data_IF_540308031681
#
_entry.id   IF_540308031681
#
_cell.length_a   1.000
_cell.length_b   1.000
_cell.length_c   1.000
_cell.angle_alpha   90.00
_cell.angle_beta   90.00
_cell.angle_gamma   90.00
#
_symmetry.space_group_name_H-M   'P 1'
#
loop_
_entity.id
_entity.type
_entity.pdbx_description
1 polymer ?
#
# COMPACT_ATOMS: atom_id res chain seq x y z
N UNK A 1 -58.42 -33.59 -4.24
CA UNK A 1 -58.74 -32.47 -5.68
C UNK A 1 -58.56 -31.35 -5.15
N UNK A 2 -57.96 -30.19 -5.09
CA UNK A 2 -57.88 -28.90 -5.19
C UNK A 2 -59.26 -28.57 -5.78
N UNK A 3 -59.86 -27.65 -4.81
CA UNK A 3 -61.35 -27.25 -5.34
C UNK A 3 -60.57 -25.78 -5.70
N UNK A 4 -61.42 -25.38 -7.57
CA UNK A 4 -61.39 -24.53 -8.17
C UNK A 4 -61.62 -23.58 -7.57
N UNK A 5 -61.34 -22.42 -7.83
CA UNK A 5 -61.42 -21.41 -6.88
C UNK A 5 -62.90 -20.46 -7.59
N UNK A 6 -63.74 -21.19 -8.51
CA UNK A 6 -65.07 -21.10 -8.47
C UNK A 6 -65.57 -21.90 -9.20
N UNK A 7 -66.72 -21.93 -8.87
CA UNK A 7 -67.35 -23.73 -9.97
C UNK A 7 -67.37 -23.43 -11.43
N UNK A 8 -66.88 -24.55 -12.98
CA UNK A 8 -67.19 -24.39 -13.36
C UNK A 8 -68.59 -24.49 -14.44
N UNK A 9 -69.68 -23.59 -13.40
CA UNK A 9 -70.80 -24.16 -14.01
C UNK A 9 -71.57 -22.38 -14.24
N UNK A 10 -72.43 -22.22 -15.30
CA UNK A 10 -72.87 -21.29 -15.89
C UNK A 10 -74.09 -21.33 -15.91
N UNK A 11 -75.31 -20.36 -15.87
CA UNK A 11 -76.86 -19.99 -16.63
C UNK A 11 -77.31 -20.52 -17.67
N UNK A 12 -76.13 -19.42 -18.27
CA UNK A 12 -75.68 -19.11 -19.85
C UNK A 12 -74.28 -19.36 -20.24
N UNK A 13 -73.83 -19.88 -21.69
CA UNK A 13 -72.83 -19.68 -22.16
C UNK A 13 -71.88 -18.75 -21.42
N UNK A 14 -72.58 -16.91 -21.73
CA UNK A 14 -71.91 -15.62 -21.69
C UNK A 14 -71.30 -15.75 -19.92
N UNK A 15 -72.36 -16.35 -18.62
CA UNK A 15 -71.77 -16.88 -17.38
C UNK A 15 -70.63 -17.56 -17.35
N UNK A 16 -70.64 -19.01 -18.30
CA UNK A 16 -69.38 -19.98 -18.45
C UNK A 16 -68.55 -19.48 -18.71
N UNK A 17 -68.34 -18.75 -19.78
CA UNK A 17 -67.24 -17.84 -20.24
C UNK A 17 -66.37 -16.62 -19.38
N UNK A 18 -67.55 -16.09 -18.97
CA UNK A 18 -66.54 -15.13 -17.36
C UNK A 18 -66.16 -15.93 -16.37
N UNK A 19 -66.70 -17.00 -15.82
CA UNK A 19 -66.25 -17.64 -14.47
C UNK A 19 -64.72 -18.58 -15.11
N UNK A 20 -64.80 -19.06 -16.73
CA UNK A 20 -63.90 -19.89 -17.06
C UNK A 20 -62.26 -18.22 -16.82
N UNK A 21 -62.99 -17.38 -17.36
CA UNK A 21 -62.03 -15.82 -16.95
C UNK A 21 -61.54 -15.42 -16.29
N UNK A 22 -62.16 -15.73 -14.98
CA UNK A 22 -61.97 -15.47 -13.77
C UNK A 22 -60.96 -16.86 -13.09
N UNK A 23 -61.28 -17.68 -12.86
CA UNK A 23 -60.33 -19.32 -12.74
C UNK A 23 -58.86 -18.75 -13.75
N UNK A 24 -58.98 -18.61 -14.73
CA UNK A 24 -57.79 -18.40 -15.71
C UNK A 24 -56.92 -16.97 -15.34
N UNK A 25 -57.49 -15.79 -14.84
CA UNK A 25 -56.96 -14.32 -13.94
C UNK A 25 -56.78 -14.83 -13.10
N UNK A 26 -57.11 -15.63 -12.09
CA UNK A 26 -56.69 -16.07 -10.74
C UNK A 26 -55.68 -17.00 -10.81
N UNK A 27 -55.55 -18.27 -11.84
CA UNK A 27 -54.17 -18.84 -11.78
C UNK A 27 -53.04 -18.29 -12.28
N UNK A 28 -53.40 -17.42 -13.16
CA UNK A 28 -52.29 -16.53 -14.05
C UNK A 28 -51.33 -15.62 -13.41
N UNK A 29 -52.62 -14.32 -13.18
CA UNK A 29 -52.41 -12.92 -12.91
C UNK A 29 -51.87 -12.52 -11.44
N UNK A 30 -52.17 -13.77 -10.45
CA UNK A 30 -51.96 -13.68 -9.24
C UNK A 30 -50.71 -14.47 -8.32
N UNK A 31 -49.92 -14.74 -9.80
CA UNK A 31 -48.36 -15.55 -8.96
C UNK A 31 -47.71 -14.49 -8.35
N UNK A 32 -47.44 -14.91 -7.25
CA UNK A 32 -45.70 -14.44 -6.52
C UNK A 32 -45.70 -13.49 -5.78
N UNK A 33 -46.31 -13.29 -5.09
CA UNK A 33 -45.88 -11.92 -3.96
C UNK A 33 -46.18 -10.30 -4.06
N UNK A 34 -47.02 -10.21 -4.99
CA UNK A 34 -47.06 -8.61 -5.33
C UNK A 34 -46.77 -8.18 -6.54
N UNK A 35 -45.72 -9.23 -7.52
CA UNK A 35 -45.19 -8.57 -8.54
C UNK A 35 -46.08 -8.89 -9.66
N UNK A 36 -46.21 -8.34 -10.52
CA UNK A 36 -47.21 -8.92 -12.03
C UNK A 36 -46.32 -9.48 -12.88
N UNK A 37 -46.64 -10.30 -13.51
CA UNK A 37 -45.66 -10.63 -14.98
C UNK A 37 -45.96 -10.08 -15.40
N UNK A 38 -44.70 -9.35 -16.13
CA UNK A 38 -44.26 -8.34 -16.36
C UNK A 38 -42.92 -7.49 -16.12
N UNK A 39 -43.06 -7.71 -14.59
CA UNK A 39 -42.43 -6.55 -13.73
C UNK A 39 -41.28 -7.21 -13.30
N UNK A 40 -41.28 -8.47 -13.40
CA UNK A 40 -39.64 -9.31 -12.66
C UNK A 40 -39.87 -10.67 -13.90
N UNK A 41 -40.58 -11.38 -14.18
CA UNK A 41 -40.78 -12.16 -14.78
C UNK A 41 -42.14 -11.83 -16.23
N UNK A 42 -41.64 -12.82 -17.35
CA UNK A 42 -42.72 -12.27 -18.70
C UNK A 42 -42.43 -13.60 -19.27
N UNK A 43 -43.39 -14.48 -19.97
CA UNK A 43 -43.53 -14.97 -21.38
C UNK A 43 -42.86 -14.51 -22.67
N UNK A 44 -41.73 -15.26 -22.88
CA UNK A 44 -41.02 -14.98 -24.15
C UNK A 44 -42.21 -15.52 -25.09
N UNK A 45 -41.53 -15.04 -26.90
CA UNK A 45 -42.33 -15.75 -28.09
C UNK A 45 -42.33 -17.62 -28.35
N UNK A 46 -42.37 -18.04 -27.56
CA UNK A 46 -41.61 -19.17 -27.38
C UNK A 46 -42.58 -19.89 -26.16
N UNK A 47 -43.12 -18.99 -25.20
CA UNK A 47 -43.90 -19.30 -24.29
C UNK A 47 -43.34 -19.90 -22.94
N UNK A 48 -41.99 -19.78 -23.30
CA UNK A 48 -41.28 -19.76 -21.73
C UNK A 48 -41.28 -18.50 -21.12
N UNK A 49 -41.30 -18.70 -19.81
CA UNK A 49 -41.58 -17.65 -18.59
C UNK A 49 -39.65 -17.31 -18.54
N UNK A 50 -39.78 -16.39 -18.32
CA UNK A 50 -38.38 -15.72 -18.00
C UNK A 50 -38.14 -14.65 -17.63
N UNK A 51 -37.21 -14.32 -16.73
CA UNK A 51 -36.51 -12.88 -16.08
C UNK A 51 -36.85 -11.70 -16.78
N UNK A 52 -37.52 -10.78 -16.29
CA UNK A 52 -36.75 -9.16 -17.29
C UNK A 52 -35.32 -8.87 -16.40
N UNK A 53 -34.30 -8.84 -17.13
CA UNK A 53 -33.20 -8.97 -16.40
C UNK A 53 -33.06 -7.07 -16.93
N UNK A 54 -32.37 -6.57 -16.25
CA UNK A 54 -31.81 -5.24 -16.99
C UNK A 54 -30.85 -4.91 -16.29
N UNK A 55 -29.71 -4.03 -16.52
CA UNK A 55 -28.58 -3.71 -15.88
C UNK A 55 -27.98 -4.67 -14.56
N UNK A 56 -26.90 -5.37 -15.06
CA UNK A 56 -26.31 -5.83 -13.96
C UNK A 56 -26.09 -7.04 -14.24
N UNK A 57 -27.54 -8.05 -14.42
CA UNK A 57 -27.20 -9.33 -14.27
C UNK A 57 -27.35 -9.46 -15.94
N UNK A 58 -27.41 -11.20 -16.26
CA UNK A 58 -27.60 -11.53 -17.33
C UNK A 58 -27.75 -12.93 -17.42
N UNK A 59 -28.58 -13.16 -18.47
CA UNK A 59 -28.94 -14.86 -18.48
C UNK A 59 -27.94 -15.20 -19.52
N UNK A 60 -26.78 -16.45 -19.34
CA UNK A 60 -26.13 -17.40 -20.26
C UNK A 60 -26.24 -19.14 -19.81
N UNK A 61 -26.39 -19.39 -20.85
CA UNK A 61 -26.15 -21.27 -20.48
C UNK A 61 -27.33 -21.63 -19.62
N UNK A 62 -28.88 -20.97 -19.46
CA UNK A 62 -29.61 -21.62 -18.42
C UNK A 62 -29.43 -21.06 -17.24
N UNK A 63 -28.53 -19.98 -16.85
CA UNK A 63 -28.24 -19.50 -15.45
C UNK A 63 -28.08 -18.15 -15.30
N UNK A 64 -28.58 -17.68 -14.30
CA UNK A 64 -28.41 -16.12 -14.11
C UNK A 64 -27.50 -15.52 -13.57
N UNK A 65 -25.96 -14.61 -14.57
CA UNK A 65 -25.04 -14.71 -14.04
C UNK A 65 -25.13 -12.70 -13.68
N UNK A 66 -23.77 -12.18 -13.32
CA UNK A 66 -23.56 -11.01 -13.20
C UNK A 66 -22.61 -10.18 -14.36
N UNK A 67 -23.95 -9.61 -15.02
CA UNK A 67 -23.47 -8.81 -16.43
C UNK A 67 -21.81 -7.96 -16.19
N UNK A 68 -20.67 -8.57 -16.11
CA UNK A 68 -19.63 -7.61 -16.17
C UNK A 68 -19.21 -7.22 -17.14
N UNK A 69 -18.27 -5.86 -17.49
CA UNK A 69 -17.37 -5.58 -18.45
C UNK A 69 -15.92 -5.55 -18.72
N UNK A 70 -15.83 -6.07 -19.89
CA UNK A 70 -14.45 -7.03 -19.79
C UNK A 70 -13.24 -6.04 -19.49
N UNK A 71 -13.97 -4.80 -19.65
CA UNK A 71 -12.93 -3.44 -19.40
C UNK A 71 -12.92 -3.47 -17.71
N UNK A 72 -13.69 -3.73 -16.77
CA UNK A 72 -14.26 -3.48 -15.55
C UNK A 72 -13.44 -3.95 -14.72
N UNK A 73 -13.61 -3.39 -13.59
CA UNK A 73 -12.55 -3.87 -12.11
C UNK A 73 -12.92 -5.21 -10.95
N UNK A 74 -13.94 -5.64 -12.33
CA UNK A 74 -14.75 -6.35 -11.42
C UNK A 74 -14.78 -8.18 -12.38
N UNK A 75 -14.67 -9.26 -11.62
CA UNK A 75 -14.16 -10.70 -12.30
C UNK A 75 -15.61 -11.69 -11.31
N UNK A 76 -15.65 -12.60 -12.06
CA UNK A 76 -16.43 -13.75 -11.45
C UNK A 76 -15.48 -14.89 -11.33
N UNK A 77 -14.65 -15.58 -10.05
CA UNK A 77 -14.02 -16.44 -10.56
C UNK A 77 -14.88 -18.46 -10.05
N UNK A 78 -14.42 -19.29 -10.91
CA UNK A 78 -15.08 -20.49 -10.76
C UNK A 78 -15.45 -20.99 -9.40
N UNK A 79 -14.07 -20.15 -8.56
CA UNK A 79 -14.10 -21.25 -7.10
C UNK A 79 -14.57 -20.08 -6.25
N UNK A 80 -14.03 -18.53 -6.11
CA UNK A 80 -13.98 -17.23 -5.59
C UNK A 80 -15.55 -15.93 -5.37
N UNK A 81 -16.22 -16.67 -6.88
CA UNK A 81 -17.45 -15.71 -6.88
C UNK A 81 -16.79 -14.33 -7.23
N UNK A 82 -17.58 -13.59 -7.00
CA UNK A 82 -17.28 -12.20 -7.44
C UNK A 82 -16.62 -11.53 -6.56
N UNK A 83 -15.27 -10.99 -7.52
CA UNK A 83 -14.05 -10.74 -6.90
C UNK A 83 -13.45 -9.04 -7.60
N UNK A 84 -12.75 -8.29 -6.77
CA UNK A 84 -12.10 -7.45 -7.83
C UNK A 84 -10.65 -7.71 -8.79
N UNK A 85 -10.99 -7.81 -9.72
CA UNK A 85 -10.10 -7.72 -10.86
C UNK A 85 -8.75 -6.77 -10.82
N UNK A 86 -7.55 -7.39 -10.60
CA UNK A 86 -6.31 -7.12 -10.94
C UNK A 86 -5.52 -7.03 -11.57
N UNK A 87 -5.03 -5.90 -12.44
CA UNK A 87 -3.74 -6.20 -13.33
C UNK A 87 -3.11 -7.05 -12.57
N UNK A 88 -2.27 -6.95 -13.59
CA UNK A 88 -1.07 -8.06 -13.52
C UNK A 88 0.03 -6.95 -13.12
N UNK A 89 0.94 -7.11 -11.79
CA UNK A 89 1.77 -6.20 -11.33
C UNK A 89 1.08 -4.97 -10.56
N UNK A 90 0.21 -4.84 -10.85
CA UNK A 90 -0.59 -3.82 -9.99
C UNK A 90 -0.38 -3.13 -8.83
N UNK A 91 0.46 -3.56 -7.87
CA UNK A 91 1.22 -3.55 -6.80
C UNK A 91 -0.30 -4.00 -5.65
N UNK A 92 -1.05 -4.33 -5.91
CA UNK A 92 -2.20 -4.60 -5.33
C UNK A 92 -2.74 -6.26 -5.40
N UNK A 93 -2.91 -6.33 -3.80
CA UNK A 93 -3.33 -7.89 -3.50
C UNK A 93 -5.08 -8.21 -3.32
N UNK A 94 -5.85 -9.33 -3.25
CA UNK A 94 -6.87 -9.52 -2.90
C UNK A 94 -6.90 -10.89 -2.37
N UNK A 95 -7.26 -10.67 -0.66
CA UNK A 95 -7.10 -11.88 -0.22
C UNK A 95 -8.55 -12.27 0.68
N UNK A 96 -8.25 -13.39 1.57
CA UNK A 96 -9.46 -13.28 2.63
C UNK A 96 -9.94 -12.26 3.35
N UNK A 97 -8.84 -11.16 3.64
CA UNK A 97 -8.75 -9.87 4.19
C UNK A 97 -9.17 -8.67 4.12
N UNK A 98 -9.47 -9.00 2.40
CA UNK A 98 -10.40 -7.93 1.39
C UNK A 98 -8.74 -7.76 0.17
N UNK A 99 -8.73 -6.35 -0.26
CA UNK A 99 -7.91 -5.84 -1.50
C UNK A 99 -6.49 -4.98 -0.01
N UNK A 100 -5.58 -4.90 -0.28
CA UNK A 100 -4.19 -4.71 0.60
C UNK A 100 -3.21 -4.25 -0.49
N UNK A 101 -2.39 -3.74 -0.77
CA UNK A 101 -0.55 -3.25 -1.01
C UNK A 101 -0.34 -3.82 -1.20
N UNK A 102 0.57 -4.96 -2.35
CA UNK A 102 1.39 -5.82 -2.27
C UNK A 102 2.90 -5.22 -2.68
N UNK A 103 3.74 -5.64 -1.68
CA UNK A 103 4.74 -5.84 -1.47
C UNK A 103 5.26 -6.95 -1.41
N UNK A 104 6.72 -6.71 -2.29
CA UNK A 104 8.08 -7.85 -2.40
C UNK A 104 8.46 -8.40 -1.24
N UNK A 105 9.05 -9.27 -1.61
CA UNK A 105 9.80 -9.87 -0.24
C UNK A 105 11.11 -9.28 -0.25
N UNK A 106 11.46 -8.25 0.79
CA UNK A 106 12.14 -7.31 1.25
C UNK A 106 12.33 -6.42 0.67
N UNK A 107 10.98 -5.24 0.32
CA UNK A 107 10.54 -3.96 -0.09
C UNK A 107 11.47 -3.45 0.39
N UNK A 108 11.59 -1.79 0.28
CA UNK A 108 12.20 -0.64 0.46
C UNK A 108 11.21 0.06 1.84
N UNK A 109 10.11 -0.05 0.97
CA UNK A 109 8.85 0.14 1.87
C UNK A 109 7.93 -0.79 2.42
N UNK A 110 7.06 -0.10 3.81
CA UNK A 110 6.55 -0.92 4.58
C UNK A 110 5.11 -0.66 4.61
N UNK A 111 4.24 -1.34 5.63
CA UNK A 111 2.63 -0.80 5.96
C UNK A 111 2.82 -0.26 7.38
N UNK A 112 2.98 0.74 7.94
CA UNK A 112 2.57 0.96 9.08
C UNK A 112 1.11 1.29 9.51
N UNK A 113 1.05 1.92 10.45
CA UNK A 113 -0.21 2.17 11.28
C UNK A 113 -0.91 3.02 10.41
N UNK A 114 -0.97 4.00 9.64
CA UNK A 114 -0.77 5.19 9.02
C UNK A 114 -0.97 5.12 7.25
N UNK A 115 -0.34 3.77 7.09
CA UNK A 115 -0.27 3.72 5.37
C UNK A 115 1.20 3.32 4.96
N UNK A 116 1.75 3.56 3.60
CA UNK A 116 2.65 3.39 2.82
C UNK A 116 4.30 4.17 4.15
N UNK A 117 4.96 3.83 4.44
CA UNK A 117 6.00 4.34 4.94
C UNK A 117 7.62 4.04 4.16
N UNK A 118 9.04 4.30 4.75
CA UNK A 118 10.17 3.61 4.25
C UNK A 118 10.71 2.65 5.31
N UNK A 119 10.46 2.01 4.70
CA UNK A 119 11.31 0.56 5.11
C UNK A 119 12.80 1.13 6.13
N UNK A 120 13.48 2.10 7.41
CA UNK A 120 14.45 2.26 7.68
C UNK A 120 15.34 1.30 8.04
N UNK A 121 16.78 1.30 7.82
CA UNK A 121 17.44 0.47 8.22
C UNK A 121 18.48 1.02 9.70
N UNK A 122 18.36 0.18 10.66
CA UNK A 122 18.74 1.03 12.36
C UNK A 122 20.26 0.95 11.66
N UNK A 123 21.05 2.00 12.10
CA UNK A 123 22.51 2.25 11.66
C UNK A 123 23.06 2.21 10.01
N UNK A 124 22.05 3.04 9.49
CA UNK A 124 22.68 3.90 8.49
C UNK A 124 22.55 5.11 7.98
N UNK A 125 22.61 6.05 9.00
CA UNK A 125 22.57 7.47 8.69
C UNK A 125 21.28 8.45 8.16
N UNK A 126 20.16 7.49 7.54
CA UNK A 126 18.86 8.07 7.14
C UNK A 126 17.69 7.61 8.67
N UNK A 127 17.12 9.19 8.89
CA UNK A 127 15.97 9.06 9.87
C UNK A 127 14.56 10.07 9.28
N UNK A 128 13.56 9.24 9.99
CA UNK A 128 12.05 10.04 9.05
C UNK A 128 11.71 10.77 10.98
N UNK A 129 11.02 11.59 10.71
CA UNK A 129 10.06 12.65 11.81
C UNK A 129 9.13 13.19 10.86
N UNK A 130 8.29 14.46 11.54
CA UNK A 130 7.38 14.85 10.95
C UNK A 130 7.51 15.64 9.93
N UNK A 131 8.93 15.99 9.55
CA UNK A 131 8.84 16.73 8.35
C UNK A 131 9.54 15.64 6.95
N UNK A 132 9.37 14.75 7.48
CA UNK A 132 9.35 13.79 6.19
C UNK A 132 11.09 12.70 6.56
N UNK A 133 11.52 12.57 5.19
CA UNK A 133 12.77 11.75 5.40
C UNK A 133 14.07 12.44 5.64
N UNK A 134 15.02 12.22 6.12
CA UNK A 134 16.31 13.38 6.54
C UNK A 134 17.68 12.05 6.79
N UNK A 135 18.64 13.13 6.62
CA UNK A 135 19.81 12.60 7.03
C UNK A 135 20.26 12.86 8.15
N UNK A 136 20.70 11.96 8.97
CA UNK A 136 21.34 12.35 10.35
C UNK A 136 22.21 13.04 10.45
N UNK A 137 22.04 14.34 11.21
CA UNK A 137 22.61 15.86 11.12
C UNK A 137 23.41 15.38 12.67
N UNK A 138 25.16 16.01 12.15
CA UNK A 138 25.81 15.93 13.57
C UNK A 138 26.31 16.86 13.44
N UNK A 139 26.84 17.65 14.93
CA UNK A 139 26.88 18.89 15.05
C UNK A 139 28.28 18.87 14.62
N UNK A 140 28.85 20.19 14.52
CA UNK A 140 29.83 20.50 13.13
C UNK A 140 31.48 20.05 14.15
N UNK A 141 32.31 19.72 13.98
CA UNK A 141 33.73 19.49 15.02
C UNK A 141 33.94 20.83 15.00
N UNK A 142 34.29 21.78 15.62
CA UNK A 142 34.72 23.03 16.13
C UNK A 142 36.51 22.88 15.23
N UNK A 143 36.39 23.99 13.94
CA UNK A 143 37.35 23.73 12.89
C UNK A 143 39.01 23.50 13.22
N UNK A 144 39.99 22.57 12.44
CA UNK A 144 40.69 22.73 12.79
C UNK A 144 41.57 23.76 13.24
N UNK A 145 41.40 25.00 13.41
CA UNK A 145 41.70 26.02 14.20
C UNK A 145 42.42 25.88 15.49
N UNK A 146 42.81 24.76 15.48
CA UNK A 146 44.20 25.30 17.00
C UNK A 146 44.81 26.06 16.23
N UNK A 147 45.40 26.95 17.36
CA UNK A 147 46.66 27.88 17.25
C UNK A 147 47.71 27.29 17.29
N UNK A 148 48.37 26.61 16.72
CA UNK A 148 49.74 25.80 16.63
C UNK A 148 50.47 26.46 16.62
N UNK A 149 51.07 27.49 17.10
CA UNK A 149 52.15 28.15 16.99
C UNK A 149 53.43 27.22 17.39
N UNK A 150 53.88 26.60 16.32
CA UNK A 150 55.18 25.87 16.52
C UNK A 150 56.36 26.77 16.56
N UNK A 151 56.80 26.46 18.17
CA UNK A 151 58.01 27.23 18.25
C UNK A 151 59.37 27.56 17.51
N UNK A 152 59.51 28.39 16.56
CA UNK A 152 60.71 28.60 16.08
C UNK A 152 61.98 28.50 16.52
N UNK A 153 62.69 26.99 16.16
CA UNK A 153 64.30 27.65 16.98
C UNK A 153 64.75 29.36 17.12
N UNK A 154 65.36 29.71 17.68
CA UNK A 154 66.75 30.87 17.78
C UNK A 154 66.90 30.61 16.10
N UNK A 155 66.42 32.08 15.73
CA UNK A 155 67.22 32.53 14.21
C UNK A 155 68.59 32.59 14.06
N UNK A 156 69.43 32.63 14.92
CA UNK A 156 70.81 32.72 15.04
C UNK A 156 71.38 31.65 16.59
N UNK A 157 71.43 30.47 16.45
CA UNK A 157 72.12 30.37 17.42
C UNK A 157 73.05 30.41 17.93
N UNK A 158 74.10 31.09 19.25
CA UNK A 158 75.49 31.22 19.33
C UNK A 158 76.22 29.78 18.97
N UNK A 159 75.96 28.27 19.19
CA UNK A 159 76.56 27.44 18.52
C UNK A 159 75.45 26.54 17.99
N UNK A 160 76.43 25.19 17.46
CA UNK A 160 75.24 23.62 17.24
C UNK A 160 74.43 23.15 18.58
N UNK A 161 75.35 23.15 19.87
CA UNK A 161 74.33 22.52 21.13
C UNK A 161 73.92 23.74 21.22
N UNK A 162 73.37 24.94 21.23
CA UNK A 162 72.36 26.13 21.49
C UNK A 162 71.41 25.35 20.51
N UNK A 163 71.47 25.68 19.39
CA UNK A 163 70.48 25.04 18.09
C UNK A 163 69.85 23.83 18.44
N UNK A 164 70.51 22.68 18.96
CA UNK A 164 70.34 21.12 19.35
C UNK A 164 69.26 21.47 20.68
N UNK A 165 69.64 21.96 21.84
CA UNK A 165 69.26 22.34 22.85
C UNK A 165 67.78 23.01 23.07
N UNK A 166 68.04 23.88 21.99
CA UNK A 166 66.97 24.89 21.76
C UNK A 166 65.23 24.13 20.48
N UNK A 167 66.20 23.13 20.08
CA UNK A 167 64.68 22.17 19.26
C UNK A 167 64.28 21.13 19.89
N UNK A 168 65.44 20.55 21.11
CA UNK A 168 64.88 19.46 22.21
C UNK A 168 63.55 20.21 23.29
N UNK A 169 64.07 21.24 23.57
CA UNK A 169 63.32 22.43 24.34
C UNK A 169 62.22 22.89 24.04
N UNK A 170 61.88 23.24 22.88
CA UNK A 170 60.95 24.16 22.52
C UNK A 170 60.29 23.70 21.05
N UNK A 171 61.12 23.41 19.74
CA UNK A 171 60.10 23.01 18.73
C UNK A 171 59.60 21.95 18.92
N UNK A 172 60.71 20.54 19.28
CA UNK A 172 60.41 19.34 19.25
C UNK A 172 58.95 19.16 20.04
N UNK A 173 58.67 19.93 21.50
CA UNK A 173 57.59 19.73 22.25
C UNK A 173 56.32 20.45 21.64
N UNK A 174 56.54 21.78 21.01
CA UNK A 174 55.76 21.97 20.27
C UNK A 174 55.02 21.55 19.37
N UNK A 175 55.68 20.74 18.44
CA UNK A 175 55.28 19.89 17.53
C UNK A 175 54.17 18.55 18.36
N UNK A 176 55.42 18.07 18.72
CA UNK A 176 54.02 16.66 19.84
C UNK A 176 53.11 17.23 20.23
N UNK A 177 52.82 18.49 20.75
CA UNK A 177 51.45 19.07 21.07
C UNK A 177 50.67 19.52 20.54
N UNK A 178 50.61 20.06 18.78
CA UNK A 178 50.11 19.98 17.83
C UNK A 178 49.66 18.75 17.49
N UNK A 179 50.49 17.32 16.91
CA UNK A 179 50.01 16.45 16.61
C UNK A 179 49.32 15.77 17.92
N UNK A 180 48.99 15.33 19.05
CA UNK A 180 48.34 14.61 20.02
C UNK A 180 47.09 15.58 19.66
N UNK A 181 47.19 16.98 19.61
CA UNK A 181 45.94 17.94 19.43
C UNK A 181 45.40 17.35 18.30
N UNK A 182 45.99 17.21 16.77
CA UNK A 182 45.27 16.76 15.76
C UNK A 182 44.34 15.37 15.85
N UNK A 183 45.46 14.18 16.33
CA UNK A 183 45.10 12.91 17.02
C UNK A 183 43.53 12.97 17.88
N UNK A 184 43.63 13.78 18.51
CA UNK A 184 42.08 14.20 19.09
C UNK A 184 41.42 14.64 18.23
N UNK A 185 41.43 14.88 17.63
CA UNK A 185 40.38 15.93 16.64
C UNK A 185 39.73 14.87 16.20
N UNK A 186 40.83 13.72 15.09
CA UNK A 186 40.62 12.92 13.99
C UNK A 186 39.63 12.01 14.45
N UNK A 187 39.79 11.21 16.13
CA UNK A 187 39.16 10.29 17.22
C UNK A 187 38.01 10.92 17.84
N UNK A 188 37.52 12.43 17.91
CA UNK A 188 36.31 13.04 18.02
C UNK A 188 35.19 12.76 16.36
N UNK A 189 35.93 13.08 15.39
CA UNK A 189 35.58 13.06 14.48
C UNK A 189 35.10 11.30 13.77
N UNK A 190 35.68 10.51 13.96
CA UNK A 190 35.35 9.35 13.81
C UNK A 190 34.37 8.99 14.95
N UNK A 191 34.21 9.07 16.29
CA UNK A 191 33.81 8.70 17.16
C UNK A 191 32.26 9.26 16.74
N UNK A 192 32.16 10.78 16.39
CA UNK A 192 31.06 11.31 15.64
C UNK A 192 30.18 10.71 14.47
N UNK A 193 31.18 10.21 13.14
CA UNK A 193 30.61 9.72 12.27
C UNK A 193 30.33 8.50 12.66
N UNK A 194 30.77 7.46 13.75
CA UNK A 194 29.97 6.39 13.96
C UNK A 194 28.83 6.27 14.98
N UNK A 195 28.82 7.33 15.35
CA UNK A 195 27.66 7.92 16.10
C UNK A 195 26.49 8.23 15.49
N UNK A 196 26.84 9.00 14.28
CA UNK A 196 25.62 9.08 12.88
C UNK A 196 25.82 7.91 12.19
N UNK A 197 26.43 6.53 12.05
CA UNK A 197 26.01 5.70 11.45
C UNK A 197 26.82 6.15 9.94
N UNK A 198 27.40 6.87 10.34
CA UNK A 198 28.19 7.00 8.60
C UNK A 198 29.54 6.34 8.71
N UNK A 199 29.15 5.05 8.48
CA UNK A 199 30.31 4.02 8.16
C UNK A 199 30.66 3.92 6.92
N UNK A 200 32.01 4.00 6.82
CA UNK A 200 32.60 3.44 6.06
C UNK A 200 33.20 2.41 5.87
N UNK A 201 32.65 1.54 4.91
CA UNK A 201 33.12 0.02 4.84
C UNK A 201 34.69 0.11 4.52
N UNK A 202 36.00 -0.70 4.80
CA UNK A 202 37.19 -0.56 3.56
C UNK A 202 36.74 -1.87 2.65
#
# INVERSE_FOLDING_TARGET
MPQLPVPLSGENVEDLIAKVKIVLTEMFEDGIGSAKIGDVFSFGTDDVLTLNILYGLEKTSGYLNIKLSQTGGLQVGSTTGLSIKLATNSGLQVDINGTSILLDSNPGLELGTGGIKVKLKSGYGIDVDSDGLKLKRQAHEADASTSHTITDPADSPASADALRDDLVANTIPSIESALNSLGTKINNILAKLETAEVLASS
#
